data_IF_405611824381
#
_entry.id   IF_405611824381
#
_cell.length_a   1.000
_cell.length_b   1.000
_cell.length_c   1.000
_cell.angle_alpha   90.00
_cell.angle_beta   90.00
_cell.angle_gamma   90.00
#
_symmetry.space_group_name_H-M   'P 1'
#
loop_
_entity.id
_entity.type
_entity.pdbx_description
1 polymer ?
#
# COMPACT_ATOMS: atom_id res chain seq x y z
N UNK A 1 22.44 -13.59 12.23
CA UNK A 1 21.59 -14.34 12.09
C UNK A 1 20.43 -13.42 12.07
N UNK A 2 19.89 -13.50 10.95
CA UNK A 2 18.78 -12.72 10.43
C UNK A 2 17.29 -13.29 10.48
N UNK A 3 16.73 -13.23 11.56
CA UNK A 3 15.50 -13.76 11.35
C UNK A 3 14.43 -12.92 10.42
N UNK A 4 14.07 -13.61 9.21
CA UNK A 4 13.40 -13.03 8.61
C UNK A 4 11.73 -12.94 8.78
N UNK A 5 11.43 -11.64 8.63
CA UNK A 5 10.09 -11.00 8.78
C UNK A 5 8.81 -11.28 7.97
N UNK A 6 8.67 -12.11 7.76
CA UNK A 6 7.49 -12.08 6.41
C UNK A 6 5.92 -11.85 7.54
N UNK A 7 5.79 -9.82 6.53
CA UNK A 7 4.44 -9.16 6.80
C UNK A 7 3.56 -9.30 6.34
N UNK A 8 2.40 -10.32 6.52
CA UNK A 8 1.72 -10.29 5.58
C UNK A 8 0.16 -9.19 6.25
N UNK A 9 -0.14 -8.75 6.38
CA UNK A 9 -2.16 -8.33 6.85
C UNK A 9 -2.32 -8.34 5.38
N UNK A 10 -3.47 -9.23 5.38
CA UNK A 10 -4.50 -9.63 4.32
C UNK A 10 -5.83 -9.10 5.69
N UNK A 11 -6.84 -8.19 4.52
CA UNK A 11 -8.05 -8.09 4.92
C UNK A 11 -8.89 -8.40 3.97
N UNK A 12 -9.87 -9.25 4.39
CA UNK A 12 -11.26 -9.49 3.06
C UNK A 12 -12.68 -8.51 3.51
N UNK A 13 -13.11 -8.10 2.40
CA UNK A 13 -14.27 -7.31 2.64
C UNK A 13 -15.82 -8.35 3.65
N UNK A 14 -15.36 -9.45 3.16
CA UNK A 14 -17.13 -10.39 3.96
C UNK A 14 -16.62 -10.40 5.09
N UNK A 15 -15.51 -10.63 5.86
CA UNK A 15 -15.31 -11.11 7.18
C UNK A 15 -13.88 -10.76 7.76
N UNK A 16 -13.27 -9.20 8.44
CA UNK A 16 -12.45 -8.78 8.60
C UNK A 16 -11.77 -9.35 9.32
N UNK A 17 -11.18 -10.27 8.59
CA UNK A 17 -9.85 -10.77 9.33
C UNK A 17 -8.64 -10.58 8.71
N UNK A 18 -7.91 -9.94 10.06
CA UNK A 18 -6.67 -9.42 10.22
C UNK A 18 -6.06 -10.77 10.46
N UNK A 19 -5.48 -11.56 9.56
CA UNK A 19 -3.94 -12.46 9.46
C UNK A 19 -3.15 -11.70 9.55
N UNK A 20 -2.24 -11.41 10.79
CA UNK A 20 -1.00 -10.65 11.21
C UNK A 20 -0.31 -12.34 11.38
N UNK A 21 0.63 -12.47 9.66
CA UNK A 21 1.46 -13.78 9.80
C UNK A 21 2.93 -13.28 10.05
N UNK A 22 3.10 -13.60 11.13
CA UNK A 22 4.26 -14.08 11.84
C UNK A 22 5.75 -12.75 11.69
N UNK A 23 5.70 -12.00 12.68
CA UNK A 23 6.47 -10.86 13.00
C UNK A 23 7.62 -11.50 14.20
N UNK A 24 8.59 -12.10 13.76
CA UNK A 24 9.91 -12.17 14.37
C UNK A 24 10.35 -10.99 15.31
N UNK A 25 10.41 -11.07 16.56
CA UNK A 25 10.71 -9.57 17.10
C UNK A 25 9.98 -9.06 18.06
N UNK A 26 10.62 -9.09 19.59
CA UNK A 26 9.81 -8.21 20.36
C UNK A 26 8.94 -6.97 20.11
N UNK A 27 7.81 -6.88 19.20
CA UNK A 27 7.26 -5.99 19.14
C UNK A 27 5.94 -5.91 20.21
N UNK A 28 6.28 -5.06 21.11
CA UNK A 28 4.93 -4.53 21.88
C UNK A 28 3.58 -4.65 21.54
N UNK A 29 3.22 -4.37 19.95
CA UNK A 29 2.51 -3.90 19.85
C UNK A 29 1.64 -5.47 19.50
N UNK A 30 2.56 -7.05 19.08
CA UNK A 30 2.21 -7.99 18.72
C UNK A 30 1.06 -8.35 20.32
N UNK A 31 1.25 -8.62 21.53
CA UNK A 31 0.84 -9.26 22.51
C UNK A 31 -0.25 -8.17 22.27
N UNK A 32 -0.65 -7.00 22.38
CA UNK A 32 -1.44 -6.28 21.90
C UNK A 32 -2.87 -6.69 21.12
N UNK A 33 -2.50 -7.18 19.91
CA UNK A 33 -3.04 -6.91 19.01
C UNK A 33 -3.73 -8.58 18.98
N UNK A 34 -2.57 -9.45 19.09
CA UNK A 34 -3.10 -10.78 19.70
C UNK A 34 -4.33 -10.99 20.74
N UNK A 35 -3.73 -10.34 22.05
CA UNK A 35 -5.27 -10.51 22.84
C UNK A 35 -6.27 -9.81 22.37
N UNK A 36 -6.28 -8.51 21.11
CA UNK A 36 -7.60 -8.02 21.17
C UNK A 36 -8.21 -8.85 20.21
N UNK A 37 -7.52 -9.90 19.69
CA UNK A 37 -8.36 -10.82 18.24
C UNK A 37 -8.42 -11.75 19.33
N UNK A 38 -8.21 -12.38 20.02
CA UNK A 38 -8.26 -13.67 21.15
C UNK A 38 -9.61 -13.42 22.06
N UNK A 39 -9.48 -12.31 22.27
CA UNK A 39 -10.46 -11.30 23.09
C UNK A 39 -12.17 -11.57 22.09
N UNK A 40 -13.06 -12.83 22.65
CA UNK A 40 -14.03 -13.01 22.09
C UNK A 40 -14.77 -11.55 22.31
N UNK A 41 -15.02 -10.94 20.65
CA UNK A 41 -15.59 -9.25 20.78
C UNK A 41 -17.14 -9.71 21.07
N UNK A 42 -17.21 -9.49 22.34
CA UNK A 42 -18.99 -9.28 22.19
C UNK A 42 -19.25 -8.09 21.26
N UNK A 43 -20.53 -8.57 20.69
CA UNK A 43 -20.41 -7.57 19.21
C UNK A 43 -20.80 -6.01 20.20
N UNK A 44 -20.13 -4.67 19.64
CA UNK A 44 -20.04 -4.23 20.34
C UNK A 44 -21.17 -3.17 19.52
N UNK A 45 -22.25 -2.60 20.72
CA UNK A 45 -23.21 -2.20 20.57
C UNK A 45 -23.25 -1.39 19.01
N UNK A 46 -24.54 -1.20 18.12
CA UNK A 46 -24.81 -1.08 17.18
C UNK A 46 -23.85 0.52 16.93
N UNK A 47 -22.94 0.76 15.88
CA UNK A 47 -22.27 1.84 15.52
C UNK A 47 -22.87 2.69 15.79
N UNK A 48 -22.96 4.08 16.65
CA UNK A 48 -23.28 5.16 16.71
C UNK A 48 -23.71 5.74 15.47
N UNK A 49 -24.89 6.44 15.29
CA UNK A 49 -25.05 7.07 13.60
C UNK A 49 -24.12 7.56 13.31
N UNK A 50 -23.76 7.60 12.42
CA UNK A 50 -22.10 8.48 11.43
C UNK A 50 -22.94 10.15 11.25
N UNK A 51 -21.94 10.82 11.59
CA UNK A 51 -22.25 11.88 10.97
C UNK A 51 -21.48 11.96 10.00
N UNK A 52 -22.12 12.62 8.99
CA UNK A 52 -21.17 12.76 7.75
C UNK A 52 -20.02 13.65 7.94
N UNK A 53 -20.74 15.25 8.46
CA UNK A 53 -19.50 16.10 8.76
C UNK A 53 -18.47 15.96 10.09
N UNK A 54 -18.48 14.73 10.78
CA UNK A 54 -17.50 14.36 11.65
C UNK A 54 -16.07 14.23 11.09
N UNK A 55 -15.27 14.55 12.01
CA UNK A 55 -14.12 14.12 11.36
C UNK A 55 -13.41 12.36 11.70
N UNK A 56 -13.19 11.74 10.41
CA UNK A 56 -12.76 10.81 10.58
C UNK A 56 -11.29 10.06 11.03
N UNK A 57 -10.30 10.96 9.95
CA UNK A 57 -9.12 11.17 10.84
C UNK A 57 -7.90 12.19 10.61
N UNK A 58 -7.17 12.68 11.37
CA UNK A 58 -6.07 13.79 11.69
C UNK A 58 -5.01 13.01 10.83
N UNK A 59 -4.48 13.84 10.05
CA UNK A 59 -3.22 13.29 9.40
C UNK A 59 -2.36 14.78 9.28
N UNK A 60 -0.70 14.50 9.75
CA UNK A 60 0.13 15.61 9.84
C UNK A 60 0.80 15.82 8.64
N UNK A 61 1.26 16.88 8.26
CA UNK A 61 1.75 16.59 6.86
C UNK A 61 3.52 16.74 7.35
N UNK A 62 4.50 16.46 6.71
CA UNK A 62 6.09 16.58 7.14
C UNK A 62 6.85 17.58 7.02
N UNK A 63 5.58 19.02 6.95
CA UNK A 63 6.15 20.60 7.00
C UNK A 63 7.33 21.17 6.65
N UNK A 64 7.78 20.64 5.46
CA UNK A 64 8.80 21.00 4.75
C UNK A 64 9.44 22.03 4.87
N UNK A 65 7.70 23.17 4.81
CA UNK A 65 8.36 24.54 5.45
C UNK A 65 8.27 25.53 6.70
N UNK A 66 7.75 24.62 7.65
CA UNK A 66 7.79 24.91 8.67
C UNK A 66 7.00 23.97 9.88
N UNK A 67 6.40 24.46 10.72
CA UNK A 67 5.78 23.21 11.99
C UNK A 67 4.73 22.05 10.94
N UNK A 68 4.88 20.65 11.41
CA UNK A 68 3.61 20.09 10.92
C UNK A 68 2.34 20.25 11.15
N UNK A 69 1.72 20.68 10.18
CA UNK A 69 0.10 20.54 9.86
C UNK A 69 -1.09 19.63 10.25
N UNK A 70 -1.96 19.43 10.71
CA UNK A 70 -2.89 18.86 10.83
C UNK A 70 -3.96 19.13 9.83
N UNK A 71 -3.98 18.34 9.33
CA UNK A 71 -5.17 17.87 7.90
C UNK A 71 -6.31 16.94 8.72
N UNK A 72 -7.37 17.89 8.89
CA UNK A 72 -8.50 16.83 9.02
C UNK A 72 -9.13 16.34 7.61
N UNK A 73 -10.07 15.09 8.00
CA UNK A 73 -11.03 14.31 7.30
C UNK A 73 -11.77 14.11 7.68
N UNK A 74 -13.12 14.76 7.10
CA UNK A 74 -14.33 14.44 7.31
C UNK A 74 -14.60 13.18 6.83
N UNK A 75 -15.38 12.37 7.23
CA UNK A 75 -16.31 11.35 6.78
C UNK A 75 -16.33 11.20 5.59
N UNK A 76 -17.39 11.92 5.12
CA UNK A 76 -17.78 12.13 3.94
C UNK A 76 -16.82 12.31 2.75
N UNK A 77 -15.57 13.46 2.60
CA UNK A 77 -14.75 13.11 2.20
C UNK A 77 -13.88 11.91 2.14
N UNK A 78 -13.48 11.09 3.06
CA UNK A 78 -12.87 10.10 2.96
C UNK A 78 -13.87 8.95 2.11
N UNK A 79 -15.17 9.22 2.33
CA UNK A 79 -16.18 8.41 1.19
C UNK A 79 -15.79 8.60 -0.30
N UNK A 80 -16.02 10.22 -0.28
CA UNK A 80 -15.86 11.01 -1.43
C UNK A 80 -14.40 10.48 -2.34
N UNK A 81 -12.97 10.54 -1.86
CA UNK A 81 -11.53 10.07 -2.36
C UNK A 81 -11.84 8.35 -2.54
N UNK A 82 -12.39 7.68 -1.56
CA UNK A 82 -12.64 6.62 -2.13
C UNK A 82 -13.42 5.82 -2.85
N UNK A 83 -14.69 6.64 -3.52
CA UNK A 83 -15.48 6.77 -4.59
C UNK A 83 -14.51 7.19 -5.99
N UNK A 84 -14.25 8.20 -5.28
CA UNK A 84 -13.04 8.59 -6.74
C UNK A 84 -12.12 7.32 -6.98
N UNK A 85 -11.14 7.35 -5.94
CA UNK A 85 -10.31 6.50 -6.23
C UNK A 85 -10.84 4.76 -7.14
N UNK A 86 -12.31 3.82 -6.74
CA UNK A 86 -12.78 3.31 -7.07
C UNK A 86 -13.04 3.04 -8.20
N UNK A 87 -13.58 4.61 -9.03
CA UNK A 87 -14.40 4.76 -10.30
C UNK A 87 -12.96 5.23 -11.19
N UNK A 88 -11.86 5.91 -10.45
CA UNK A 88 -10.74 5.98 -11.58
C UNK A 88 -9.89 4.73 -11.76
N UNK A 89 -9.71 4.25 -10.74
CA UNK A 89 -8.52 2.97 -11.20
C UNK A 89 -9.45 1.79 -11.67
N UNK A 90 -10.51 1.83 -11.56
CA UNK A 90 -12.01 0.74 -11.61
C UNK A 90 -11.20 -0.62 -10.76
N UNK A 91 -11.07 -0.51 -9.35
CA UNK A 91 -10.75 -1.51 -8.40
C UNK A 91 -11.90 -2.25 -8.59
N UNK A 92 -11.77 -3.36 -8.29
CA UNK A 92 -12.80 -4.69 -8.46
C UNK A 92 -12.61 -5.72 -6.77
N UNK A 93 -13.76 -6.32 -6.58
CA UNK A 93 -13.53 -7.30 -5.18
C UNK A 93 -12.61 -8.31 -5.26
N UNK A 94 -11.82 -8.73 -6.88
CA UNK A 94 -10.70 -9.82 -7.06
C UNK A 94 -9.47 -8.83 -6.49
N UNK A 95 -9.32 -7.78 -6.62
CA UNK A 95 -7.91 -6.92 -6.45
C UNK A 95 -7.72 -7.12 -5.26
N UNK A 96 -5.84 -7.49 -4.91
CA UNK A 96 -4.99 -7.29 -3.99
C UNK A 96 -4.04 -6.42 -3.73
N UNK A 97 -4.12 -5.44 -3.32
CA UNK A 97 -3.38 -4.21 -3.06
C UNK A 97 -2.09 -4.53 -2.28
N UNK A 98 -0.84 -4.72 -3.01
CA UNK A 98 0.42 -4.25 -2.50
C UNK A 98 1.06 -3.07 -2.19
N UNK A 99 0.57 -2.50 -0.85
CA UNK A 99 1.03 -1.58 -0.27
C UNK A 99 2.28 -1.41 0.23
N UNK A 100 2.90 -0.88 -0.69
CA UNK A 100 4.95 -0.92 -0.26
C UNK A 100 5.16 0.64 -0.11
N UNK A 101 4.32 1.43 0.23
CA UNK A 101 3.80 2.56 1.16
C UNK A 101 2.97 2.85 2.18
N UNK A 102 3.43 3.00 3.35
CA UNK A 102 2.91 2.66 4.60
C UNK A 102 1.80 3.57 4.82
N UNK A 103 2.04 4.63 4.36
CA UNK A 103 -0.06 4.97 4.99
C UNK A 103 -1.19 4.55 3.95
N UNK A 104 -0.61 3.99 3.19
CA UNK A 104 -1.64 3.25 2.23
C UNK A 104 -2.12 1.92 2.49
N UNK A 105 -1.57 1.16 3.77
CA UNK A 105 -1.70 0.37 3.88
C UNK A 105 -3.07 -0.17 4.44
N UNK A 106 -4.11 1.29 4.76
CA UNK A 106 -4.84 1.35 5.15
C UNK A 106 -6.55 1.33 4.01
N UNK A 107 -5.42 1.50 2.59
CA UNK A 107 -6.01 1.83 2.07
C UNK A 107 -7.00 0.60 0.77
N UNK A 108 -6.42 -0.61 1.32
CA UNK A 108 -6.67 -1.72 0.68
C UNK A 108 -8.45 -2.01 1.53
N UNK A 109 -8.43 -1.87 2.89
CA UNK A 109 -9.83 -2.24 3.91
C UNK A 109 -10.74 -0.90 3.44
N UNK A 110 -10.52 0.23 3.06
CA UNK A 110 -11.15 1.83 2.81
C UNK A 110 -12.04 1.16 1.60
N UNK A 111 -11.03 0.67 0.34
CA UNK A 111 -11.60 0.53 -0.70
C UNK A 111 -12.30 -0.94 -0.75
N UNK A 112 -12.18 -1.76 0.42
CA UNK A 112 -13.12 -2.85 0.35
C UNK A 112 -12.34 -4.50 0.03
N UNK A 113 -10.73 -4.01 -0.52
CA UNK A 113 -9.67 -5.35 -1.22
C UNK A 113 -8.97 -5.40 -0.35
N UNK A 114 -8.95 -6.74 -0.70
CA UNK A 114 -7.11 -7.24 0.07
C UNK A 114 -6.16 -6.52 0.21
N UNK A 115 -5.40 -6.77 1.24
CA UNK A 115 -3.83 -5.63 0.92
C UNK A 115 -2.83 -6.79 1.41
N UNK A 116 -1.90 -6.68 1.23
CA UNK A 116 -0.44 -7.01 1.90
C UNK A 116 0.91 -5.88 1.72
N UNK A 117 1.20 -5.77 3.05
CA UNK A 117 1.97 -4.94 3.03
C UNK A 117 3.62 -6.45 2.96
N UNK A 118 4.37 -5.95 2.27
CA UNK A 118 5.77 -5.53 2.01
C UNK A 118 6.75 -5.79 3.51
N UNK A 119 7.45 -6.84 3.60
CA UNK A 119 8.63 -6.78 4.76
C UNK A 119 9.55 -5.84 4.22
N UNK A 120 9.43 -4.39 4.71
CA UNK A 120 10.08 -3.27 4.67
C UNK A 120 10.19 -2.19 5.96
N UNK A 121 10.76 -1.67 6.11
CA UNK A 121 10.87 -0.79 7.15
C UNK A 121 9.99 0.63 6.80
N UNK A 122 8.84 1.02 7.03
CA UNK A 122 7.87 1.86 6.52
C UNK A 122 8.45 3.60 6.59
N UNK A 123 9.40 3.84 7.40
CA UNK A 123 10.12 4.99 7.90
C UNK A 123 11.48 5.08 6.70
N UNK A 124 11.47 3.91 5.82
CA UNK A 124 12.68 4.05 5.25
C UNK A 124 12.03 3.25 3.90
N UNK A 125 11.43 4.13 2.91
CA UNK A 125 10.93 2.97 1.86
C UNK A 125 11.91 2.17 1.06
N UNK A 126 13.37 2.76 0.79
CA UNK A 126 14.64 2.28 -0.17
C UNK A 126 15.00 1.04 0.98
N UNK A 127 14.46 0.60 2.04
CA UNK A 127 14.52 -0.28 2.71
C UNK A 127 13.99 -1.86 1.61
N UNK A 128 12.68 -1.17 0.84
CA UNK A 128 12.25 -2.47 -0.03
C UNK A 128 13.54 -3.19 -0.60
N UNK A 129 13.21 -4.48 -0.88
CA UNK A 129 14.03 -5.07 -1.37
C UNK A 129 13.15 -5.73 -3.21
N UNK A 130 13.68 -6.47 -3.82
CA UNK A 130 13.25 -7.56 -4.76
C UNK A 130 12.28 -8.61 -4.37
N UNK A 131 13.61 -9.46 -2.90
CA UNK A 131 13.24 -10.37 -2.26
C UNK A 131 11.65 -10.33 -2.12
N UNK A 132 11.96 -9.43 -1.02
CA UNK A 132 10.60 -9.06 0.14
C UNK A 132 9.42 -8.92 -1.18
N UNK A 133 9.60 -7.70 -1.58
CA UNK A 133 8.64 -7.92 -2.80
C UNK A 133 7.82 -9.10 -3.59
N UNK A 134 8.74 -9.69 -4.32
CA UNK A 134 8.38 -10.82 -5.16
C UNK A 134 7.65 -11.82 -4.20
N UNK A 135 8.19 -11.64 -2.64
CA UNK A 135 7.19 -13.02 -1.71
C UNK A 135 5.91 -12.14 -1.41
N UNK A 136 6.30 -10.92 -1.24
CA UNK A 136 4.79 -10.64 -1.02
C UNK A 136 3.84 -10.65 -1.89
N UNK A 137 3.82 -10.23 -3.29
CA UNK A 137 3.24 -10.47 -4.24
C UNK A 137 2.55 -12.30 -4.28
N UNK A 138 3.77 -13.13 -4.36
CA UNK A 138 3.80 -14.69 -4.31
C UNK A 138 2.33 -14.99 -3.70
N UNK A 139 2.81 -14.56 -2.62
CA UNK A 139 2.08 -14.58 -1.32
C UNK A 139 0.63 -14.77 -1.43
N UNK A 140 0.39 -13.43 -2.07
CA UNK A 140 -0.93 -12.81 -1.89
C UNK A 140 -1.61 -12.72 -3.46
N UNK A 141 -1.28 -12.76 -4.82
CA UNK A 141 -1.28 -13.02 -6.19
C UNK A 141 -1.85 -11.06 -5.53
N UNK A 142 -0.95 -10.76 -5.83
CA UNK A 142 -1.10 -8.98 -6.24
C UNK A 142 -1.30 -8.67 -7.27
N UNK A 143 -2.01 -7.75 -7.81
CA UNK A 143 -3.08 -7.47 -8.75
C UNK A 143 -2.39 -5.44 -8.76
N UNK A 144 -2.79 -4.89 -8.10
CA UNK A 144 -2.48 -3.55 -7.97
C UNK A 144 -1.56 -3.40 -7.05
N UNK A 145 -0.44 -2.56 -7.26
CA UNK A 145 0.52 -2.05 -6.40
C UNK A 145 0.71 -0.64 -6.25
N UNK A 146 1.01 -0.19 -4.71
CA UNK A 146 1.12 1.29 -4.43
C UNK A 146 2.66 1.60 -3.98
N UNK A 147 3.42 2.17 -4.49
CA UNK A 147 4.86 2.71 -3.85
C UNK A 147 5.46 3.99 -4.17
N UNK A 148 6.29 4.13 -3.42
CA UNK A 148 7.46 5.68 -3.84
C UNK A 148 7.84 5.30 -5.14
N UNK A 149 8.74 5.92 -5.57
CA UNK A 149 9.96 5.96 -6.35
C UNK A 149 11.13 5.58 -5.98
N UNK A 150 11.25 6.05 -4.90
CA UNK A 150 12.39 5.34 -3.77
C UNK A 150 12.69 4.10 -3.48
N UNK A 151 11.38 3.19 -3.11
CA UNK A 151 11.33 2.57 -2.97
C UNK A 151 11.22 1.12 -4.18
N UNK A 152 10.71 1.74 -5.14
CA UNK A 152 10.63 1.36 -6.70
C UNK A 152 12.43 0.84 -7.19
N UNK A 153 13.33 1.52 -6.73
CA UNK A 153 14.44 2.44 -6.89
C UNK A 153 15.52 1.24 -6.33
N UNK A 154 15.24 1.31 -5.07
CA UNK A 154 15.82 0.04 -4.43
C UNK A 154 15.68 -1.37 -5.12
N UNK A 155 14.64 -1.81 -5.02
CA UNK A 155 13.86 -3.35 -5.77
C UNK A 155 14.46 -3.24 -6.68
N UNK A 156 14.75 -2.36 -7.76
CA UNK A 156 15.13 -2.47 -9.49
C UNK A 156 16.77 -2.33 -9.20
N UNK A 157 16.99 -1.91 -8.42
CA UNK A 157 18.74 -1.66 -7.97
C UNK A 157 19.33 -3.49 -7.60
N UNK A 158 18.36 -3.83 -6.75
CA UNK A 158 18.77 -5.79 -6.36
C UNK A 158 18.58 -6.31 -7.42
N UNK A 159 17.28 -5.89 -8.61
CA UNK A 159 16.99 -6.79 -9.65
C UNK A 159 17.79 -6.47 -10.70
N UNK A 160 18.77 -6.66 -10.83
CA UNK A 160 19.38 -6.25 -12.43
C UNK A 160 19.04 -6.89 -13.68
N UNK A 161 19.19 -6.32 -14.25
CA UNK A 161 18.95 -7.12 -15.63
C UNK A 161 19.75 -8.60 -16.07
N UNK A 162 18.83 -9.88 -16.16
CA UNK A 162 19.65 -10.67 -16.05
C UNK A 162 20.12 -11.56 -14.83
N UNK A 163 19.41 -11.28 -14.15
CA UNK A 163 19.72 -11.70 -12.60
C UNK A 163 18.37 -12.29 -12.14
N UNK A 164 18.58 -13.34 -11.06
CA UNK A 164 17.51 -14.48 -10.72
C UNK A 164 16.23 -13.62 -9.97
N UNK A 165 17.01 -12.23 -9.12
CA UNK A 165 16.06 -11.39 -8.93
C UNK A 165 14.93 -10.84 -9.49
N UNK A 166 15.34 -10.35 -10.76
CA UNK A 166 14.76 -9.96 -11.64
C UNK A 166 13.86 -10.74 -12.50
N UNK A 167 14.14 -11.71 -12.75
CA UNK A 167 13.42 -12.93 -13.36
C UNK A 167 12.56 -13.70 -12.23
N UNK A 168 12.56 -13.74 -11.09
CA UNK A 168 11.46 -14.10 -9.24
C UNK A 168 10.70 -12.51 -9.99
N UNK A 169 11.20 -11.43 -9.66
CA UNK A 169 10.41 -10.06 -9.61
C UNK A 169 9.22 -10.07 -10.62
N UNK A 170 10.06 -10.65 -11.87
CA UNK A 170 9.16 -10.25 -13.11
C UNK A 170 7.69 -11.34 -13.39
N UNK A 171 7.96 -12.60 -12.90
CA UNK A 171 7.36 -13.83 -13.06
C UNK A 171 6.21 -13.27 -11.47
N UNK A 172 6.76 -12.76 -10.38
CA UNK A 172 5.53 -12.24 -9.41
C UNK A 172 4.85 -11.78 -9.99
N UNK A 173 4.82 -10.14 -10.82
CA UNK A 173 4.37 -9.01 -11.52
C UNK A 173 3.33 -9.56 -12.35
N UNK A 174 3.27 -11.23 -12.90
CA UNK A 174 2.43 -11.44 -13.94
C UNK A 174 1.16 -11.17 -13.60
N UNK A 175 0.46 -10.91 -12.60
CA UNK A 175 -0.87 -10.25 -12.22
C UNK A 175 -0.96 -9.25 -11.75
N UNK A 176 0.04 -8.40 -12.11
CA UNK A 176 0.26 -6.84 -11.21
C UNK A 176 -0.40 -6.11 -12.47
N UNK A 177 -2.09 -5.51 -12.92
CA UNK A 177 -2.88 -4.49 -13.73
C UNK A 177 -2.31 -3.21 -13.48
N UNK A 178 -1.80 -2.71 -12.35
CA UNK A 178 -1.83 -1.59 -12.28
C UNK A 178 -0.76 -1.12 -10.64
N UNK A 179 0.32 -0.26 -11.48
CA UNK A 179 1.55 0.27 -10.31
C UNK A 179 1.06 1.86 -10.11
N UNK A 180 0.77 1.98 -9.12
CA UNK A 180 0.60 3.93 -8.59
C UNK A 180 1.97 4.07 -7.95
N UNK A 181 2.73 4.87 -8.55
CA UNK A 181 3.91 5.75 -8.01
C UNK A 181 3.55 7.11 -7.61
N UNK A 182 3.70 7.57 -6.41
CA UNK A 182 3.02 8.76 -5.88
C UNK A 182 4.55 9.10 -4.23
N UNK A 183 4.23 10.29 -4.45
CA UNK A 183 5.23 10.93 -3.06
C UNK A 183 6.26 11.29 -3.01
N UNK A 184 6.78 11.25 -4.28
CA UNK A 184 7.93 12.66 -4.77
C UNK A 184 8.31 12.07 -6.47
N UNK A 185 8.98 13.35 -6.86
CA UNK A 185 9.06 13.41 -8.52
C UNK A 185 9.64 11.72 -9.06
N UNK A 186 9.51 11.64 -10.60
CA UNK A 186 9.77 10.28 -10.80
C UNK A 186 11.05 10.32 -11.98
N UNK A 187 11.87 9.54 -12.06
CA UNK A 187 12.60 10.12 -13.18
C UNK A 187 11.99 9.03 -14.30
N UNK A 188 12.29 9.32 -15.32
CA UNK A 188 12.36 8.59 -16.84
C UNK A 188 12.49 7.59 -16.81
N UNK A 189 14.12 7.44 -16.82
CA UNK A 189 14.70 6.13 -16.71
C UNK A 189 13.85 5.35 -15.71
N UNK A 190 13.65 5.59 -14.33
CA UNK A 190 12.76 4.79 -13.38
C UNK A 190 11.53 4.34 -14.09
N UNK A 191 10.59 5.26 -14.83
CA UNK A 191 9.87 4.55 -15.41
C UNK A 191 9.57 3.52 -16.69
N UNK A 192 10.56 3.37 -17.39
CA UNK A 192 11.29 2.88 -18.74
C UNK A 192 11.07 1.69 -17.83
N UNK A 193 12.35 1.57 -16.89
CA UNK A 193 12.91 0.28 -16.37
C UNK A 193 11.76 -0.47 -15.61
N UNK A 194 10.76 0.33 -15.25
CA UNK A 194 9.33 -0.25 -14.34
C UNK A 194 8.63 -1.30 -15.78
N UNK A 195 8.43 -0.67 -16.13
CA UNK A 195 7.91 -0.63 -18.28
C UNK A 195 8.24 -1.66 -19.06
N UNK A 196 9.23 -1.86 -19.04
CA UNK A 196 10.38 -3.31 -19.32
C UNK A 196 10.10 -4.26 -18.41
N UNK A 197 9.62 -4.16 -16.70
CA UNK A 197 10.02 -5.16 -16.12
C UNK A 197 8.31 -5.73 -16.17
N UNK A 198 7.54 -5.21 -15.86
CA UNK A 198 6.03 -5.15 -16.39
C UNK A 198 4.98 -4.69 -17.77
N UNK A 199 5.60 -5.22 -18.68
CA UNK A 199 5.12 -4.64 -19.63
C UNK A 199 3.52 -4.38 -20.13
N UNK A 200 2.85 -5.42 -19.14
CA UNK A 200 1.23 -5.20 -19.33
C UNK A 200 0.66 -4.33 -18.33
N UNK A 201 1.43 -4.26 -17.27
CA UNK A 201 1.15 -3.21 -16.14
C UNK A 201 0.20 -1.83 -16.57
N UNK A 202 -0.53 -1.09 -16.17
CA UNK A 202 -0.56 -0.13 -16.35
C UNK A 202 -0.03 0.78 -15.20
N UNK A 203 1.06 1.76 -15.63
CA UNK A 203 1.94 2.22 -14.58
C UNK A 203 1.30 3.51 -14.61
N UNK A 204 0.85 3.97 -13.15
CA UNK A 204 0.53 5.86 -12.98
C UNK A 204 1.29 6.81 -11.94
N UNK A 205 0.75 7.66 -12.27
CA UNK A 205 1.66 8.85 -12.08
C UNK A 205 0.81 9.79 -10.77
N UNK A 206 -0.13 9.04 -10.24
CA UNK A 206 -0.37 10.22 -9.43
C UNK A 206 -0.01 11.15 -8.43
N UNK A 207 -0.71 12.46 -8.62
CA UNK A 207 0.24 13.61 -7.80
C UNK A 207 -1.34 13.96 -6.99
N UNK A 208 -0.99 14.42 -5.72
CA UNK A 208 -1.50 14.69 -4.70
C UNK A 208 -0.94 15.22 -2.95
N UNK A 209 -1.09 15.71 -2.83
CA UNK A 209 -1.10 16.17 -1.46
C UNK A 209 -1.81 15.58 0.00
N UNK A 210 -1.76 15.72 0.96
CA UNK A 210 -2.37 15.54 2.56
C UNK A 210 -4.12 16.01 2.43
N UNK A 211 -3.99 16.69 1.74
CA UNK A 211 -5.71 17.26 1.52
C UNK A 211 -6.45 17.19 0.51
N UNK A 212 -5.25 16.41 -0.72
CA UNK A 212 -6.49 15.83 -1.79
C UNK A 212 -5.59 15.04 -2.14
N UNK A 213 -6.08 13.90 -2.80
CA UNK A 213 -5.32 12.19 -3.15
C UNK A 213 -6.64 11.41 -4.08
N UNK A 214 -6.27 11.21 -5.17
CA UNK A 214 -4.96 11.86 -6.22
C UNK A 214 -6.04 13.27 -6.78
N UNK A 215 -4.94 14.31 -6.83
CA UNK A 215 -5.18 15.82 -7.33
C UNK A 215 -5.23 15.71 -9.36
N UNK A 216 -4.21 15.43 -9.70
CA UNK A 216 -4.19 14.42 -10.94
C UNK A 216 -3.49 13.47 -11.06
N UNK A 217 -3.86 12.59 -12.21
CA UNK A 217 -3.13 11.41 -12.92
C UNK A 217 -3.38 11.31 -14.03
N UNK A 218 -1.50 11.22 -13.92
CA UNK A 218 -0.77 10.61 -15.67
C UNK A 218 -0.41 9.48 -16.23
N UNK A 219 -0.92 8.87 -17.07
CA UNK A 219 0.23 7.37 -17.68
C UNK A 219 1.25 7.23 -18.05
N UNK A 220 2.47 6.48 -17.36
CA UNK A 220 3.79 6.38 -17.88
C UNK A 220 3.83 6.46 -19.31
N UNK A 221 2.90 6.34 -20.05
CA UNK A 221 3.25 6.35 -21.78
C UNK A 221 2.76 7.27 -22.45
N UNK A 222 2.14 8.53 -21.79
CA UNK A 222 2.29 9.83 -22.16
C UNK A 222 3.14 10.36 -21.74
#
# INVERSE_FOLDING_TARGET
>A
KGARVDHVVAVRRAAPVIRLLNVPGEVFWQHRLAGLLDAEAEPRSTPAAHVADSDAAIVFTSGATGPAKAVAHSRAGIAATRDTLLGHYEFTDDDVLVAAFAPWAVLGPLLGIASVIPAMDASRPGSLTAESLSAAMEHAGGTVMWMSPAALSSVLSGARPGSHARTRLARAGLSLRLLLLAGAPIARSLLRDVMDLWPECDVRTPYGMTEVLPATDITARE
#
